data_IF_461512387391
#
_entry.id   IF_461512387391
#
_cell.length_a   1.000
_cell.length_b   1.000
_cell.length_c   1.000
_cell.angle_alpha   90.00
_cell.angle_beta   90.00
_cell.angle_gamma   90.00
#
_symmetry.space_group_name_H-M   'P 1'
#
loop_
_entity.id
_entity.type
_entity.pdbx_description
1 polymer ?
#
# COMPACT_ATOMS: atom_id res chain seq x y z
N UNK A 1 -12.62 -53.78 57.07
CA UNK A 1 -11.43 -53.92 57.73
C UNK A 1 -10.30 -52.67 57.60
N UNK A 2 -9.60 -52.56 58.08
CA UNK A 2 -8.75 -51.26 58.90
C UNK A 2 -7.50 -51.23 58.09
N UNK A 3 -7.05 -49.96 58.38
CA UNK A 3 -5.39 -48.99 57.87
C UNK A 3 -5.73 -49.14 56.26
N UNK A 4 -5.11 -47.50 56.26
CA UNK A 4 -4.48 -46.66 57.32
C UNK A 4 -4.07 -45.24 56.16
N UNK A 5 -3.54 -44.21 57.02
CA UNK A 5 -3.10 -43.32 56.93
C UNK A 5 -3.22 -42.09 55.64
N UNK A 6 -3.64 -41.00 56.08
CA UNK A 6 -3.21 -39.84 56.57
C UNK A 6 -1.92 -39.17 56.56
N UNK A 7 -1.79 -37.54 56.19
CA UNK A 7 -1.39 -36.86 56.79
C UNK A 7 -1.92 -35.71 56.06
N UNK A 8 -2.68 -34.61 56.46
CA UNK A 8 -2.38 -33.40 57.21
C UNK A 8 -2.02 -32.11 56.37
N UNK A 9 -2.01 -30.73 56.48
CA UNK A 9 -2.58 -30.15 57.13
C UNK A 9 -2.60 -28.85 56.95
N UNK A 10 -4.44 -28.27 56.49
CA UNK A 10 -4.28 -26.30 56.52
C UNK A 10 -3.59 -25.40 57.93
N UNK A 11 -3.07 -24.56 57.84
CA UNK A 11 -2.68 -23.52 58.97
C UNK A 11 -1.78 -22.24 59.23
N UNK A 12 -1.58 -21.44 58.43
CA UNK A 12 -1.96 -19.95 59.10
C UNK A 12 -0.32 -19.64 59.32
N UNK A 13 0.05 -18.80 58.63
CA UNK A 13 0.74 -17.43 59.81
C UNK A 13 0.74 -15.73 58.47
N UNK A 14 0.04 -15.28 59.21
CA UNK A 14 0.12 -13.11 59.19
C UNK A 14 1.39 -13.21 59.54
N UNK A 15 2.51 -11.97 58.97
CA UNK A 15 2.77 -11.12 59.72
C UNK A 15 4.24 -10.44 58.71
N UNK A 16 4.17 -9.17 58.00
CA UNK A 16 4.36 -7.89 57.84
C UNK A 16 6.18 -7.31 58.27
N UNK A 17 6.71 -6.54 57.53
CA UNK A 17 7.79 -5.97 57.34
C UNK A 17 8.90 -6.21 56.49
N UNK A 18 8.89 -5.39 54.84
CA UNK A 18 9.64 -4.10 54.84
C UNK A 18 11.62 -4.27 54.92
N UNK A 19 12.27 -4.22 54.45
CA UNK A 19 12.76 -2.86 52.82
C UNK A 19 13.97 -3.97 52.40
N UNK A 20 14.18 -3.42 51.06
CA UNK A 20 15.19 -2.69 50.40
C UNK A 20 14.80 -1.41 49.15
N UNK A 21 14.54 -0.47 49.04
CA UNK A 21 14.96 0.28 48.34
C UNK A 21 14.74 0.58 46.90
N UNK A 22 13.67 1.31 46.50
CA UNK A 22 13.21 1.47 45.25
C UNK A 22 13.90 2.72 44.51
N UNK A 23 14.90 3.36 43.40
CA UNK A 23 15.17 4.43 43.12
C UNK A 23 13.97 5.19 42.44
N UNK A 24 13.94 6.52 42.16
CA UNK A 24 12.58 7.42 41.90
C UNK A 24 12.58 7.59 40.20
N UNK A 25 11.72 7.26 39.74
CA UNK A 25 11.37 7.98 38.50
C UNK A 25 9.72 7.47 37.82
N UNK A 26 8.89 7.57 38.95
CA UNK A 26 7.39 6.63 37.94
C UNK A 26 6.97 7.76 37.16
N UNK A 27 6.88 6.76 36.16
CA UNK A 27 5.52 7.52 35.17
C UNK A 27 4.07 7.17 35.98
N UNK A 28 3.60 8.08 35.08
CA UNK A 28 2.16 8.68 35.77
C UNK A 28 1.26 7.85 35.53
N UNK A 29 0.57 7.03 36.70
CA UNK A 29 -1.10 6.22 36.66
C UNK A 29 -1.65 7.04 36.21
N UNK A 30 -2.29 6.49 34.86
CA UNK A 30 -3.24 6.66 34.15
C UNK A 30 -4.10 5.81 34.90
N UNK A 31 -5.44 6.70 35.30
CA UNK A 31 -6.30 6.04 35.74
C UNK A 31 -7.26 5.23 34.46
N UNK A 32 -7.25 3.80 34.32
CA UNK A 32 -8.43 3.45 33.61
C UNK A 32 -10.12 3.72 33.97
N UNK A 33 -10.88 4.41 33.45
CA UNK A 33 -12.35 4.43 33.33
C UNK A 33 -13.11 3.41 32.04
N UNK A 34 -13.65 2.62 32.59
CA UNK A 34 -14.41 1.46 31.80
C UNK A 34 -15.61 1.91 31.70
N UNK A 35 -16.19 2.04 30.52
CA UNK A 35 -17.87 2.40 30.54
C UNK A 35 -18.44 0.63 29.33
N UNK A 36 -19.47 -0.16 30.60
CA UNK A 36 -19.92 -1.27 29.85
C UNK A 36 -20.99 -1.26 28.32
N UNK A 37 -20.27 -2.12 27.52
CA UNK A 37 -21.67 -2.27 26.38
C UNK A 37 -22.91 -2.91 27.13
N UNK A 38 -24.09 -2.28 27.28
CA UNK A 38 -24.86 -2.64 27.60
C UNK A 38 -25.61 -3.83 26.59
N UNK A 39 -25.26 -4.26 25.13
CA UNK A 39 -25.56 -4.84 24.60
C UNK A 39 -25.49 -6.38 24.47
N UNK A 40 -23.60 -6.70 25.38
CA UNK A 40 -22.55 -7.79 25.08
C UNK A 40 -21.78 -7.69 26.32
N UNK A 41 -22.29 -8.40 27.18
CA UNK A 41 -21.60 -8.96 29.09
C UNK A 41 -20.74 -9.34 28.68
N UNK A 42 -19.85 -9.07 28.01
CA UNK A 42 -17.86 -10.07 27.99
C UNK A 42 -17.26 -9.20 27.32
N UNK A 43 -16.79 -8.28 26.58
CA UNK A 43 -15.72 -7.61 26.29
C UNK A 43 -15.20 -5.87 26.42
N UNK A 44 -14.45 -6.39 27.52
CA UNK A 44 -13.14 -4.53 27.60
C UNK A 44 -12.50 -4.34 26.20
N UNK A 45 -13.26 -3.34 26.04
CA UNK A 45 -12.65 -2.56 25.15
C UNK A 45 -11.56 -1.47 25.84
N UNK A 46 -10.40 -0.97 25.56
CA UNK A 46 -9.35 -0.09 25.68
C UNK A 46 -9.19 0.81 24.92
N UNK A 47 -9.66 2.09 25.27
CA UNK A 47 -9.29 3.42 24.59
C UNK A 47 -8.13 3.84 24.79
N UNK A 48 -7.28 4.08 24.14
CA UNK A 48 -5.99 5.27 24.21
C UNK A 48 -6.92 6.61 23.30
N UNK A 49 -6.76 7.65 24.10
CA UNK A 49 -7.22 8.89 23.52
C UNK A 49 -6.99 9.50 21.89
N UNK A 50 -7.98 9.80 21.43
CA UNK A 50 -7.76 10.16 20.24
C UNK A 50 -9.07 11.50 20.54
N UNK A 51 -8.11 12.42 21.10
CA UNK A 51 -8.69 13.95 20.67
C UNK A 51 -7.07 15.07 20.07
N UNK A 52 -7.90 15.75 19.34
CA UNK A 52 -7.10 16.19 18.21
C UNK A 52 -7.00 16.04 17.18
N UNK A 53 -7.58 15.89 15.79
CA UNK A 53 -7.43 16.51 14.75
C UNK A 53 -8.48 17.75 13.78
N UNK A 54 -9.29 18.59 14.31
CA UNK A 54 -9.74 18.83 13.10
C UNK A 54 -9.13 19.75 12.30
N UNK A 55 -8.88 18.43 11.15
CA UNK A 55 -7.86 18.77 9.67
C UNK A 55 -9.50 19.68 8.97
N UNK A 56 -9.48 20.81 8.93
CA UNK A 56 -10.00 21.82 7.50
C UNK A 56 -10.05 20.84 6.35
N UNK A 57 -10.92 19.91 6.15
CA UNK A 57 -11.53 19.59 4.73
C UNK A 57 -12.18 20.79 4.57
N UNK A 58 -11.87 21.18 3.17
CA UNK A 58 -12.22 22.82 2.73
C UNK A 58 -13.97 22.09 2.77
N UNK A 59 -14.61 23.05 3.53
CA UNK A 59 -16.02 23.26 3.87
C UNK A 59 -16.75 24.36 2.61
N UNK A 60 -16.47 23.80 0.80
CA UNK A 60 -16.70 24.76 -0.03
C UNK A 60 -17.55 24.24 -0.83
N UNK A 61 -17.64 22.84 -0.88
CA UNK A 61 -18.06 21.86 -2.18
C UNK A 61 -19.80 21.13 -1.52
N UNK A 62 -19.98 22.25 -0.81
CA UNK A 62 -21.11 21.49 0.34
C UNK A 62 -22.43 22.24 0.46
N UNK A 63 -21.97 23.36 -0.16
CA UNK A 63 -23.62 24.62 -0.41
C UNK A 63 -23.91 24.61 -2.39
N UNK A 64 -23.60 23.71 -3.27
CA UNK A 64 -24.11 23.91 -4.40
C UNK A 64 -25.36 22.93 -4.82
N UNK A 65 -26.24 22.71 -3.98
CA UNK A 65 -27.01 21.79 -4.86
C UNK A 65 -28.27 22.60 -5.04
N UNK A 66 -28.32 23.95 -4.90
CA UNK A 66 -29.81 24.31 -5.38
C UNK A 66 -29.59 25.78 -6.72
N UNK A 67 -28.46 25.78 -6.48
CA UNK A 67 -27.88 27.08 -8.06
C UNK A 67 -28.05 26.13 -9.48
N UNK A 68 -29.61 26.53 -10.32
CA UNK A 68 -29.48 26.47 -11.60
C UNK A 68 -28.30 26.23 -12.13
N UNK A 69 -27.71 25.31 -12.76
CA UNK A 69 -26.29 25.23 -13.26
C UNK A 69 -26.04 26.18 -14.39
N UNK A 70 -26.88 26.50 -14.83
CA UNK A 70 -26.77 28.01 -16.13
C UNK A 70 -25.32 28.78 -15.21
N UNK A 71 -25.83 29.03 -13.54
CA UNK A 71 -25.33 30.66 -13.29
C UNK A 71 -24.12 29.94 -12.47
N UNK A 72 -23.75 28.57 -12.99
CA UNK A 72 -22.13 28.03 -12.79
C UNK A 72 -21.35 28.36 -13.54
N UNK A 73 -21.48 28.54 -15.13
CA UNK A 73 -21.13 28.89 -16.03
C UNK A 73 -21.20 30.13 -16.89
N UNK A 74 -20.47 30.92 -17.56
CA UNK A 74 -20.29 32.20 -18.54
C UNK A 74 -21.24 31.70 -19.42
N UNK A 75 -21.31 32.87 -20.49
CA UNK A 75 -22.53 32.84 -21.73
C UNK A 75 -21.73 32.30 -22.44
N UNK A 76 -20.48 32.01 -22.79
CA UNK A 76 -19.25 31.96 -23.68
C UNK A 76 -19.18 29.99 -23.19
N UNK A 77 -19.57 29.80 -22.42
CA UNK A 77 -18.86 28.48 -21.63
C UNK A 77 -19.89 27.26 -22.10
N UNK A 78 -21.28 28.17 -21.83
CA UNK A 78 -22.75 27.53 -22.25
C UNK A 78 -22.49 27.15 -23.62
N UNK A 79 -22.08 28.38 -24.21
CA UNK A 79 -22.49 28.21 -25.76
C UNK A 79 -21.53 26.97 -26.25
N UNK A 80 -20.52 26.81 -25.84
CA UNK A 80 -19.39 25.90 -26.21
C UNK A 80 -19.58 24.02 -25.56
N UNK A 81 -20.05 24.42 -24.52
CA UNK A 81 -21.50 22.88 -23.87
C UNK A 81 -21.86 22.95 -24.91
N UNK A 82 -22.96 23.76 -24.96
CA UNK A 82 -24.39 23.24 -26.15
C UNK A 82 -24.13 23.18 -27.04
N UNK A 83 -23.47 23.54 -27.79
CA UNK A 83 -22.68 23.15 -29.10
C UNK A 83 -21.98 21.74 -29.24
N UNK A 84 -21.12 21.35 -28.44
CA UNK A 84 -20.92 20.50 -28.12
C UNK A 84 -21.69 19.29 -28.22
N UNK A 85 -22.63 19.46 -26.71
CA UNK A 85 -23.38 18.29 -26.61
C UNK A 85 -24.96 18.10 -28.15
N UNK A 86 -24.79 18.90 -28.40
CA UNK A 86 -26.12 19.27 -29.95
C UNK A 86 -25.21 18.51 -31.01
N UNK A 87 -23.76 18.82 -31.65
CA UNK A 87 -23.11 18.48 -32.36
C UNK A 87 -22.26 17.49 -32.87
N UNK A 88 -21.93 16.77 -31.67
CA UNK A 88 -20.65 16.20 -31.45
C UNK A 88 -21.35 14.50 -31.64
N UNK A 89 -21.05 13.58 -32.41
CA UNK A 89 -21.49 12.29 -32.82
C UNK A 89 -21.41 11.47 -31.72
N UNK A 90 -21.55 10.28 -31.39
CA UNK A 90 -21.88 9.30 -30.44
C UNK A 90 -20.24 8.79 -30.02
N UNK A 91 -19.46 8.75 -31.04
CA UNK A 91 -17.78 8.43 -31.01
C UNK A 91 -17.26 9.46 -30.24
N UNK A 92 -17.48 10.91 -30.58
CA UNK A 92 -16.76 11.85 -30.05
C UNK A 92 -17.46 12.04 -28.52
N UNK A 93 -18.31 11.97 -28.45
CA UNK A 93 -19.02 12.06 -27.04
C UNK A 93 -18.91 11.13 -26.04
N UNK A 94 -18.11 9.81 -26.55
CA UNK A 94 -17.59 8.95 -25.76
C UNK A 94 -16.07 8.99 -25.29
N UNK A 95 -15.46 9.81 -25.80
CA UNK A 95 -14.11 10.93 -25.19
C UNK A 95 -14.26 11.46 -24.63
N UNK A 96 -15.36 11.96 -24.09
CA UNK A 96 -15.58 13.03 -22.39
C UNK A 96 -15.60 12.05 -21.55
N UNK A 97 -14.93 12.56 -20.67
CA UNK A 97 -15.32 12.00 -18.97
C UNK A 97 -16.50 11.45 -18.78
N UNK A 98 -16.59 10.45 -18.34
CA UNK A 98 -18.29 10.25 -18.04
C UNK A 98 -19.18 10.24 -18.94
N UNK A 99 -18.39 9.91 -20.64
CA UNK A 99 -20.38 9.95 -20.98
C UNK A 99 -19.70 8.29 -21.85
N UNK A 100 -19.06 7.82 -21.67
CA UNK A 100 -19.14 6.24 -22.53
C UNK A 100 -20.36 5.51 -22.03
N UNK A 101 -20.67 4.98 -23.48
CA UNK A 101 -21.45 4.00 -23.25
C UNK A 101 -22.50 4.43 -23.34
N UNK A 102 -23.90 3.98 -22.58
CA UNK A 102 -24.93 4.12 -22.34
C UNK A 102 -25.53 6.21 -22.45
N UNK A 103 -24.43 6.60 -21.81
CA UNK A 103 -24.95 8.07 -21.15
C UNK A 103 -24.61 8.85 -22.69
N UNK A 104 -23.57 8.68 -23.68
CA UNK A 104 -23.34 9.04 -25.07
C UNK A 104 -24.65 8.54 -25.64
N UNK A 105 -25.26 7.65 -25.84
CA UNK A 105 -26.29 7.14 -26.61
C UNK A 105 -27.80 7.87 -26.21
N UNK A 106 -27.64 8.01 -24.89
CA UNK A 106 -28.88 8.86 -24.16
C UNK A 106 -29.07 10.04 -24.96
N UNK A 107 -27.92 10.52 -24.37
CA UNK A 107 -27.77 11.73 -24.99
C UNK A 107 -28.06 12.30 -26.76
N UNK A 108 -27.65 11.57 -27.59
CA UNK A 108 -27.44 11.32 -29.00
C UNK A 108 -29.42 11.28 -29.01
N UNK A 109 -29.81 10.06 -28.77
CA UNK A 109 -31.18 9.85 -28.72
C UNK A 109 -31.90 10.92 -28.08
N UNK A 110 -31.92 11.06 -26.68
CA UNK A 110 -32.79 12.46 -26.41
C UNK A 110 -32.92 13.96 -27.29
N UNK A 111 -31.76 14.27 -27.78
CA UNK A 111 -31.60 15.41 -28.49
C UNK A 111 -32.15 14.85 -30.34
N UNK A 112 -32.22 13.69 -30.52
CA UNK A 112 -33.51 13.44 -31.63
C UNK A 112 -34.75 13.50 -31.65
N UNK A 113 -34.89 13.01 -30.38
CA UNK A 113 -36.53 12.60 -30.12
C UNK A 113 -37.23 14.36 -29.48
N UNK A 114 -36.69 15.38 -28.60
CA UNK A 114 -36.98 16.49 -28.02
C UNK A 114 -36.48 17.36 -28.60
N UNK A 115 -35.48 17.49 -29.66
CA UNK A 115 -34.76 18.62 -30.21
C UNK A 115 -33.78 18.89 -29.53
N UNK A 116 -32.51 20.46 -29.80
CA UNK A 116 -32.01 20.26 -29.52
C UNK A 116 -31.37 20.84 -27.88
N UNK A 117 -30.38 20.61 -27.37
CA UNK A 117 -30.41 21.49 -25.97
C UNK A 117 -30.27 22.79 -26.37
N UNK A 118 -31.14 23.57 -25.27
CA UNK A 118 -30.90 24.93 -25.26
C UNK A 118 -30.50 25.63 -24.11
N UNK A 119 -30.65 24.97 -22.59
CA UNK A 119 -29.92 25.19 -21.50
C UNK A 119 -29.16 23.82 -20.68
N UNK A 120 -28.31 24.33 -20.18
CA UNK A 120 -27.21 23.44 -19.29
C UNK A 120 -29.01 22.49 -18.45
N UNK A 121 -29.62 22.65 -18.02
CA UNK A 121 -30.85 22.03 -17.09
C UNK A 121 -31.70 21.56 -18.44
N UNK A 122 -31.69 21.57 -19.49
CA UNK A 122 -32.03 20.55 -20.68
C UNK A 122 -31.24 19.00 -20.26
N UNK A 123 -30.24 19.67 -20.30
CA UNK A 123 -29.37 18.17 -20.43
C UNK A 123 -29.43 17.03 -19.23
N UNK A 124 -29.98 17.66 -17.81
CA UNK A 124 -30.43 17.35 -16.57
C UNK A 124 -31.55 16.70 -16.97
N UNK A 125 -32.48 16.21 -18.22
CA UNK A 125 -33.28 15.26 -18.57
C UNK A 125 -32.97 13.94 -19.28
N UNK A 126 -31.67 14.18 -19.59
CA UNK A 126 -31.08 12.87 -19.57
C UNK A 126 -30.72 11.76 -19.14
N UNK A 127 -31.71 10.61 -19.55
CA UNK A 127 -31.17 9.68 -18.54
C UNK A 127 -29.93 8.96 -18.07
N UNK A 128 -29.57 9.16 -17.17
CA UNK A 128 -28.43 8.48 -16.31
C UNK A 128 -27.30 9.73 -15.93
N UNK A 129 -27.63 10.88 -16.37
CA UNK A 129 -26.69 12.07 -16.30
C UNK A 129 -27.64 13.16 -15.42
N UNK A 130 -26.92 12.94 -13.84
CA UNK A 130 -27.36 13.81 -12.71
C UNK A 130 -26.24 15.20 -12.60
N UNK A 131 -26.82 15.48 -11.73
CA UNK A 131 -26.06 17.24 -11.33
C UNK A 131 -24.63 17.03 -11.59
N UNK A 132 -24.50 15.92 -10.47
CA UNK A 132 -22.77 15.89 -10.15
C UNK A 132 -21.95 14.86 -11.29
N UNK A 133 -22.66 14.27 -12.36
CA UNK A 133 -21.92 14.07 -13.36
C UNK A 133 -21.97 15.06 -14.45
N UNK A 134 -22.92 15.77 -14.43
CA UNK A 134 -23.31 16.78 -15.61
C UNK A 134 -21.86 17.61 -15.52
N UNK A 135 -22.32 18.62 -14.39
CA UNK A 135 -20.92 19.18 -13.82
C UNK A 135 -19.08 18.41 -14.33
N UNK A 136 -19.17 17.62 -13.91
CA UNK A 136 -17.82 16.89 -14.59
C UNK A 136 -18.18 16.89 -16.34
N UNK A 137 -18.97 16.74 -16.75
CA UNK A 137 -18.89 16.10 -18.40
C UNK A 137 -18.89 17.83 -19.00
N UNK A 138 -19.31 19.13 -18.20
CA UNK A 138 -19.19 20.54 -18.66
C UNK A 138 -17.56 20.70 -18.76
N UNK A 139 -16.88 20.80 -17.31
CA UNK A 139 -15.71 20.98 -16.72
C UNK A 139 -14.58 19.93 -18.04
N UNK A 140 -14.49 18.56 -18.07
CA UNK A 140 -14.09 18.15 -19.42
C UNK A 140 -14.36 19.16 -20.59
N UNK A 141 -15.72 19.53 -21.20
CA UNK A 141 -15.83 19.90 -22.36
C UNK A 141 -15.09 20.96 -22.39
N UNK A 142 -14.83 22.06 -21.82
CA UNK A 142 -14.44 23.35 -21.54
C UNK A 142 -12.53 22.77 -21.23
N UNK A 143 -12.44 22.39 -20.62
CA UNK A 143 -10.87 21.85 -20.54
C UNK A 143 -10.28 20.23 -21.08
N UNK A 144 -10.27 20.62 -22.38
CA UNK A 144 -9.92 19.00 -23.23
C UNK A 144 -8.27 18.71 -22.79
N UNK A 145 -7.30 19.62 -22.62
CA UNK A 145 -6.13 19.55 -22.26
C UNK A 145 -6.08 18.97 -21.03
N UNK A 146 -6.51 18.72 -20.03
CA UNK A 146 -6.44 17.75 -18.98
C UNK A 146 -6.84 15.97 -19.30
N UNK A 147 -6.83 15.59 -20.79
CA UNK A 147 -6.89 14.80 -21.09
C UNK A 147 -5.48 14.14 -21.45
N UNK A 148 -4.68 15.37 -21.99
CA UNK A 148 -3.30 14.88 -22.41
C UNK A 148 -2.08 14.95 -21.43
N UNK A 149 -2.56 15.50 -20.53
CA UNK A 149 -1.48 15.56 -19.05
C UNK A 149 -1.61 14.58 -18.39
N UNK A 150 -2.72 13.82 -17.92
CA UNK A 150 -3.36 12.85 -17.33
C UNK A 150 -3.26 11.59 -17.62
N UNK A 151 -3.03 11.28 -19.22
CA UNK A 151 -2.34 10.07 -20.46
C UNK A 151 -1.07 9.64 -19.69
N UNK A 152 -0.40 11.33 -19.85
CA UNK A 152 1.56 10.82 -19.67
C UNK A 152 1.07 10.94 -17.86
N UNK A 153 0.74 9.76 -17.39
CA UNK A 153 0.43 9.71 -15.85
C UNK A 153 1.65 9.79 -15.15
N UNK A 154 1.76 10.91 -14.49
CA UNK A 154 2.40 11.37 -13.42
C UNK A 154 2.03 10.14 -12.29
N UNK A 155 3.23 9.03 -12.38
CA UNK A 155 2.59 7.83 -10.62
C UNK A 155 2.27 8.84 -9.94
N UNK A 156 1.01 8.84 -9.25
CA UNK A 156 1.15 9.60 -8.12
C UNK A 156 2.19 8.95 -6.75
N UNK A 157 2.87 9.05 -6.57
CA UNK A 157 3.64 8.65 -5.86
C UNK A 157 3.03 7.72 -4.40
N UNK A 158 1.86 8.83 -3.74
CA UNK A 158 1.44 8.30 -2.37
C UNK A 158 0.32 6.83 -2.90
N UNK A 159 0.12 6.96 -4.25
CA UNK A 159 -0.32 5.51 -4.48
C UNK A 159 0.24 3.85 -4.62
N UNK A 160 1.90 4.02 -4.47
CA UNK A 160 2.57 3.02 -4.20
C UNK A 160 3.37 2.76 -3.43
N UNK A 161 3.73 3.91 -2.30
CA UNK A 161 4.35 4.23 -1.41
C UNK A 161 3.80 4.65 0.01
N UNK A 162 3.83 4.36 0.98
CA UNK A 162 3.55 4.43 2.52
C UNK A 162 4.37 4.15 3.80
N UNK A 163 4.48 5.24 4.56
CA UNK A 163 3.91 6.60 4.47
C UNK A 163 4.18 6.99 3.09
N UNK A 164 3.56 8.63 3.47
CA UNK A 164 4.27 9.09 2.38
C UNK A 164 5.24 10.22 2.94
N UNK A 165 6.26 10.18 1.91
CA UNK A 165 7.63 10.63 1.70
C UNK A 165 7.61 11.52 1.08
N UNK A 166 8.27 12.69 0.88
CA UNK A 166 8.57 13.79 0.13
C UNK A 166 9.81 13.14 -1.07
N UNK A 167 9.26 12.88 -2.13
CA UNK A 167 9.74 12.83 -3.63
C UNK A 167 11.27 13.48 -3.18
N UNK A 168 11.22 14.28 -3.16
CA UNK A 168 12.70 14.97 -3.21
C UNK A 168 13.43 13.76 -2.24
N UNK A 169 12.89 13.63 -1.19
CA UNK A 169 13.93 12.52 -0.10
C UNK A 169 14.20 11.12 -0.60
N UNK A 170 12.96 10.94 -1.55
CA UNK A 170 13.38 9.31 -2.24
C UNK A 170 14.58 9.42 -3.06
N UNK A 171 14.69 10.48 -3.83
CA UNK A 171 15.27 10.82 -4.93
C UNK A 171 16.40 10.79 -4.53
N UNK A 172 17.06 11.31 -3.45
CA UNK A 172 18.20 11.74 -3.27
C UNK A 172 18.49 10.37 -1.95
N UNK A 173 17.55 8.74 -2.14
CA UNK A 173 18.18 7.95 -1.93
C UNK A 173 19.64 7.89 -2.33
N UNK A 174 21.12 7.26 -1.97
CA UNK A 174 21.75 6.52 -2.21
C UNK A 174 21.69 5.12 -2.37
N UNK A 175 21.36 4.88 -1.45
CA UNK A 175 21.13 3.51 -1.45
C UNK A 175 19.93 2.57 -0.74
N UNK A 176 18.86 1.93 -1.24
CA UNK A 176 17.98 1.11 -0.71
C UNK A 176 18.12 -0.52 -0.41
N UNK A 177 17.55 -1.30 0.57
CA UNK A 177 17.39 -2.35 0.67
C UNK A 177 15.76 -3.07 0.57
N UNK A 178 15.63 -3.68 -0.31
CA UNK A 178 14.22 -4.00 -0.67
C UNK A 178 14.07 -5.53 -0.25
N UNK A 179 12.98 -5.76 1.03
CA UNK A 179 12.56 -6.84 1.44
C UNK A 179 11.37 -7.01 1.36
N UNK A 180 11.38 -8.85 1.11
CA UNK A 180 10.04 -9.19 0.46
C UNK A 180 9.94 -10.56 1.32
N UNK A 181 8.66 -10.83 2.63
CA UNK A 181 8.76 -12.26 3.29
C UNK A 181 7.75 -12.89 2.98
N UNK A 182 7.82 -14.09 2.63
CA UNK A 182 7.24 -15.57 2.03
C UNK A 182 6.58 -15.91 3.57
N UNK A 183 5.93 -17.11 3.33
CA UNK A 183 5.32 -17.84 4.77
C UNK A 183 6.33 -18.88 5.35
N UNK A 184 7.97 -18.86 4.94
CA UNK A 184 8.15 -19.16 6.06
C UNK A 184 10.01 -18.84 6.04
N UNK A 185 10.21 -17.74 4.97
CA UNK A 185 11.46 -16.29 4.41
C UNK A 185 11.17 -15.56 4.66
N UNK A 186 12.49 -14.70 4.31
CA UNK A 186 12.40 -13.40 4.04
C UNK A 186 13.36 -13.15 2.84
N UNK A 187 13.82 -12.91 2.04
CA UNK A 187 14.53 -12.05 0.75
C UNK A 187 14.94 -10.78 0.75
N UNK A 188 15.82 -10.06 0.78
CA UNK A 188 16.53 -8.85 0.72
C UNK A 188 17.28 -8.55 -0.71
N UNK A 189 16.75 -7.27 -1.20
CA UNK A 189 18.17 -6.96 -2.27
C UNK A 189 18.72 -5.44 -2.03
N UNK A 190 19.85 -5.25 -1.84
CA UNK A 190 20.50 -4.41 -1.45
C UNK A 190 20.58 -3.50 -2.82
N UNK A 191 20.31 -2.30 -3.05
CA UNK A 191 20.44 -2.06 -4.65
C UNK A 191 20.62 -0.48 -4.36
N UNK A 192 21.88 0.45 -5.16
CA UNK A 192 22.38 1.49 -5.01
C UNK A 192 21.67 2.05 -6.43
N UNK A 193 21.47 3.66 -5.89
CA UNK A 193 21.02 4.48 -6.94
C UNK A 193 21.76 4.00 -8.15
N UNK A 194 22.77 3.96 -9.14
CA UNK A 194 23.07 3.20 -10.56
C UNK A 194 22.34 2.03 -10.84
N UNK A 195 21.62 1.70 -9.96
CA UNK A 195 21.18 0.04 -10.28
C UNK A 195 22.03 -0.79 -10.40
N UNK A 196 22.99 -0.71 -9.44
CA UNK A 196 23.96 -1.80 -9.26
C UNK A 196 23.39 -2.65 -8.18
N UNK A 197 22.91 -4.05 -7.64
CA UNK A 197 22.83 -4.93 -7.15
C UNK A 197 23.94 -5.24 -6.07
N UNK A 198 24.28 -4.58 -5.16
CA UNK A 198 25.37 -4.57 -4.19
C UNK A 198 24.94 -5.94 -3.15
N UNK A 199 24.09 -6.20 -2.92
CA UNK A 199 23.69 -7.78 -2.29
C UNK A 199 22.45 -8.19 -2.45
N UNK A 200 22.30 -9.43 -2.71
CA UNK A 200 21.03 -10.52 -2.85
C UNK A 200 21.15 -11.90 -1.91
N UNK A 201 20.39 -11.95 -1.19
CA UNK A 201 20.29 -13.02 0.13
C UNK A 201 18.78 -13.04 -0.05
N UNK A 202 18.52 -14.27 0.75
CA UNK A 202 17.39 -15.00 1.41
C UNK A 202 17.59 -15.73 2.58
N UNK A 203 17.07 -15.79 3.83
CA UNK A 203 17.29 -16.82 5.04
C UNK A 203 15.78 -17.42 5.40
N UNK A 204 15.82 -18.50 5.58
CA UNK A 204 14.64 -19.53 6.17
C UNK A 204 14.89 -19.01 7.85
N UNK A 205 13.24 -18.40 7.97
CA UNK A 205 12.73 -18.33 9.61
C UNK A 205 12.18 -19.58 9.71
N UNK A 206 12.80 -20.34 10.80
CA UNK A 206 12.66 -21.60 10.96
C UNK A 206 11.05 -21.71 12.04
N UNK A 207 10.75 -20.57 12.38
CA UNK A 207 9.28 -20.16 13.84
C UNK A 207 8.01 -20.15 12.63
N UNK A 208 8.47 -19.20 11.51
CA UNK A 208 7.21 -18.47 10.75
C UNK A 208 6.13 -19.44 10.13
N UNK A 209 5.02 -19.63 10.77
CA UNK A 209 3.99 -20.82 10.29
C UNK A 209 3.90 -21.87 10.46
N UNK A 210 4.56 -22.23 11.80
CA UNK A 210 5.03 -23.78 12.18
C UNK A 210 4.19 -23.46 13.76
N UNK A 211 3.46 -24.58 13.94
CA UNK A 211 3.00 -24.74 14.88
C UNK A 211 2.44 -23.96 15.49
N UNK A 212 2.02 -23.24 16.78
CA UNK A 212 1.76 -22.23 17.79
C UNK A 212 2.22 -20.99 17.32
N UNK A 213 1.72 -19.91 16.92
CA UNK A 213 2.12 -18.76 16.86
C UNK A 213 2.65 -18.08 18.43
N UNK A 214 3.45 -17.63 18.40
CA UNK A 214 4.23 -17.32 19.58
C UNK A 214 5.15 -16.22 18.81
N UNK A 215 5.26 -14.75 18.88
CA UNK A 215 6.02 -13.64 18.99
C UNK A 215 7.10 -13.57 19.49
N UNK A 216 7.61 -14.31 19.98
CA UNK A 216 8.89 -14.12 20.73
C UNK A 216 9.65 -14.95 19.69
N UNK A 217 9.38 -15.68 19.05
CA UNK A 217 10.16 -16.94 18.37
C UNK A 217 10.22 -16.21 16.82
N UNK A 218 9.34 -15.37 16.73
CA UNK A 218 9.15 -14.63 15.07
C UNK A 218 10.72 -13.46 15.43
N UNK A 219 10.54 -12.82 16.88
CA UNK A 219 11.47 -12.17 16.93
C UNK A 219 13.01 -12.13 17.17
N UNK A 220 13.26 -13.14 17.31
CA UNK A 220 14.24 -13.89 16.87
C UNK A 220 15.14 -14.37 15.93
N UNK A 221 14.01 -14.97 15.05
CA UNK A 221 14.17 -15.22 13.69
C UNK A 221 14.25 -13.77 12.54
N UNK A 222 13.56 -12.90 13.00
CA UNK A 222 13.93 -11.96 12.24
C UNK A 222 14.55 -10.58 12.95
N UNK A 223 15.24 -10.83 14.21
CA UNK A 223 16.67 -9.79 14.72
C UNK A 223 17.74 -10.53 14.29
N UNK A 224 18.08 -12.41 13.87
CA UNK A 224 19.13 -12.60 13.32
C UNK A 224 19.16 -11.82 11.70
N UNK A 225 17.85 -12.04 10.87
CA UNK A 225 17.93 -11.75 9.66
C UNK A 225 18.42 -10.15 9.16
N UNK A 226 17.91 -9.32 10.32
CA UNK A 226 17.98 -8.08 10.66
C UNK A 226 19.44 -7.49 10.77
N UNK A 227 20.15 -8.67 11.51
CA UNK A 227 21.55 -8.36 11.70
C UNK A 227 22.60 -8.38 10.30
N UNK A 228 22.10 -9.23 9.47
CA UNK A 228 22.39 -9.53 8.10
C UNK A 228 22.09 -8.32 7.11
N UNK A 229 21.36 -7.21 7.28
CA UNK A 229 21.20 -6.19 6.57
C UNK A 229 22.33 -5.03 6.45
N UNK A 230 22.80 -4.74 5.40
CA UNK A 230 23.72 -3.51 5.40
C UNK A 230 22.70 -2.19 5.69
N UNK A 231 23.82 -1.41 5.84
CA UNK A 231 22.92 0.28 6.26
C UNK A 231 22.71 0.65 5.12
N UNK A 232 21.52 1.49 4.92
CA UNK A 232 20.82 1.89 3.42
C UNK A 232 19.96 2.82 4.33
N UNK A 233 19.48 4.06 3.03
CA UNK A 233 18.97 5.42 3.47
C UNK A 233 17.43 4.55 3.97
N UNK A 234 16.61 3.67 2.79
CA UNK A 234 15.67 3.36 3.05
C UNK A 234 15.25 1.53 3.06
N UNK A 235 14.51 1.45 3.82
CA UNK A 235 13.77 -0.16 3.51
C UNK A 235 12.63 -0.20 3.29
N UNK A 236 12.98 -1.06 2.23
CA UNK A 236 11.34 -1.04 1.24
C UNK A 236 10.62 -2.04 1.65
N UNK A 237 9.80 -2.60 2.66
CA UNK A 237 8.98 -4.07 2.95
C UNK A 237 8.16 -3.76 1.83
N UNK A 238 7.49 -4.92 0.58
CA UNK A 238 6.52 -5.60 0.54
C UNK A 238 4.92 -5.13 1.26
N UNK A 239 4.77 -4.62 0.63
CA UNK A 239 3.35 -4.78 1.60
C UNK A 239 2.19 -5.55 0.43
N UNK A 240 1.16 -6.74 0.69
CA UNK A 240 0.98 -7.68 0.56
C UNK A 240 -0.29 -7.19 -0.07
N UNK A 241 -1.30 -7.82 -1.60
CA UNK A 241 -1.90 -7.31 -1.81
C UNK A 241 -3.37 -8.53 -1.14
N UNK A 242 -3.27 -8.85 -0.07
CA UNK A 242 -4.63 -9.70 0.94
C UNK A 242 -5.72 -8.93 1.32
N UNK A 243 -6.77 -8.95 0.79
CA UNK A 243 -7.89 -8.58 1.48
C UNK A 243 -8.14 -9.58 2.96
N UNK A 244 -8.42 -8.24 4.03
CA UNK A 244 -8.78 -9.20 5.03
C UNK A 244 -10.36 -9.67 5.48
N UNK A 245 -11.05 -9.57 4.04
CA UNK A 245 -12.14 -10.32 3.93
C UNK A 245 -11.89 -11.72 3.29
N UNK A 246 -10.90 -12.49 3.13
CA UNK A 246 -10.62 -13.44 2.89
C UNK A 246 -10.48 -14.62 3.98
N UNK A 247 -11.40 -15.04 4.64
CA UNK A 247 -11.37 -15.73 6.01
C UNK A 247 -10.11 -17.13 5.96
N UNK A 248 -10.03 -17.41 4.46
CA UNK A 248 -9.27 -18.70 4.38
C UNK A 248 -7.82 -18.15 4.23
N UNK A 249 -7.35 -17.17 4.14
CA UNK A 249 -6.25 -16.50 4.36
C UNK A 249 -5.09 -15.72 5.23
N UNK A 250 -6.54 -15.75 6.46
CA UNK A 250 -6.37 -14.89 7.18
C UNK A 250 -5.45 -15.50 8.27
N UNK A 251 -4.65 -16.89 8.59
CA UNK A 251 -3.36 -16.87 9.04
C UNK A 251 -2.20 -16.73 8.23
N UNK A 252 -2.07 -16.42 6.64
CA UNK A 252 -1.00 -15.62 6.27
C UNK A 252 -1.35 -13.89 6.29
N UNK A 253 -2.07 -13.50 6.24
CA UNK A 253 -2.34 -12.42 6.11
C UNK A 253 -2.10 -12.14 7.60
N UNK A 254 -2.37 -12.53 9.16
CA UNK A 254 -2.04 -12.65 10.03
C UNK A 254 -0.10 -12.59 10.42
N UNK A 255 0.26 -13.29 9.81
CA UNK A 255 1.61 -14.10 9.90
C UNK A 255 2.95 -12.43 9.10
N UNK A 256 2.27 -12.09 7.78
CA UNK A 256 2.89 -11.48 6.79
C UNK A 256 2.79 -9.60 7.79
N UNK A 257 1.06 -9.68 8.23
CA UNK A 257 1.47 -8.41 9.41
C UNK A 257 2.40 -8.53 10.35
N UNK A 258 2.48 -9.48 10.93
CA UNK A 258 3.02 -9.26 12.23
C UNK A 258 4.87 -9.02 11.56
N UNK A 259 5.50 -9.63 10.23
CA UNK A 259 6.49 -9.54 10.31
C UNK A 259 6.95 -8.33 9.62
N UNK A 260 5.55 -7.45 9.11
CA UNK A 260 5.63 -6.05 8.55
C UNK A 260 6.02 -5.81 10.06
N UNK A 261 4.79 -5.54 11.16
CA UNK A 261 5.28 -4.81 12.21
C UNK A 261 6.68 -4.72 12.90
N UNK A 262 6.86 -5.79 13.02
CA UNK A 262 8.06 -6.05 13.63
C UNK A 262 9.95 -5.31 12.61
N UNK A 263 9.30 -5.74 11.54
CA UNK A 263 10.87 -4.87 10.80
C UNK A 263 10.39 -3.26 11.14
N UNK A 264 9.26 -2.75 10.64
CA UNK A 264 8.85 -1.42 11.06
C UNK A 264 9.52 -0.69 12.51
N UNK A 265 9.41 -1.94 13.06
CA UNK A 265 9.22 -1.14 14.54
C UNK A 265 11.07 -1.36 14.83
N UNK A 266 11.63 -2.42 14.40
CA UNK A 266 12.79 -3.05 14.39
C UNK A 266 14.27 -1.88 13.81
N UNK A 267 13.35 -1.78 12.66
CA UNK A 267 14.56 -0.97 11.70
C UNK A 267 14.56 0.24 11.58
N UNK A 268 13.08 1.21 12.14
CA UNK A 268 12.75 2.37 12.43
C UNK A 268 13.74 2.79 13.72
N UNK A 269 14.57 3.72 13.65
CA UNK A 269 15.73 4.42 14.87
C UNK A 269 14.84 5.13 15.97
N UNK A 270 15.48 5.18 17.24
CA UNK A 270 15.07 5.31 18.24
C UNK A 270 15.16 6.76 17.62
N UNK A 271 13.58 7.07 17.90
CA UNK A 271 12.79 9.02 16.89
C UNK A 271 13.64 9.76 17.52
N UNK A 272 14.40 10.58 16.48
CA UNK A 272 14.60 12.06 16.31
C UNK A 272 13.72 12.90 15.69
N UNK A 273 12.17 13.65 16.22
CA UNK A 273 10.96 14.17 16.07
C UNK A 273 10.99 14.47 14.66
N UNK A 274 11.91 15.06 13.94
CA UNK A 274 11.70 15.61 12.86
C UNK A 274 12.25 14.52 11.49
N UNK A 275 13.28 13.71 11.53
CA UNK A 275 13.41 12.73 10.63
C UNK A 275 12.39 11.46 10.16
N UNK A 276 12.78 11.53 8.88
CA UNK A 276 11.89 11.18 7.89
C UNK A 276 11.61 9.50 8.00
N UNK A 277 10.27 9.06 7.38
CA UNK A 277 10.54 7.45 7.93
C UNK A 277 11.20 6.45 7.10
N UNK A 278 12.37 5.65 7.86
CA UNK A 278 13.52 5.06 6.72
C UNK A 278 12.43 3.87 6.48
N UNK A 279 11.70 3.17 7.08
CA UNK A 279 11.22 2.30 6.44
C UNK A 279 9.72 2.46 5.84
N UNK A 280 9.54 1.88 4.90
CA UNK A 280 8.48 2.40 4.03
C UNK A 280 7.70 1.09 3.01
N UNK A 281 7.20 1.16 3.11
CA UNK A 281 6.01 -0.17 2.63
C UNK A 281 5.83 0.31 1.06
N UNK A 282 6.38 -0.75 -0.07
CA UNK A 282 5.79 -0.73 -1.42
C UNK A 282 4.89 -1.96 -2.09
N UNK A 283 3.57 -1.12 -2.45
CA UNK A 283 2.61 -1.65 -3.14
C UNK A 283 3.04 -3.26 -4.13
N UNK A 284 2.82 -4.00 -3.79
CA UNK A 284 3.37 -5.38 -5.07
C UNK A 284 2.07 -5.64 -5.86
N UNK A 285 1.36 -4.68 -6.12
CA UNK A 285 0.48 -4.96 -7.07
C UNK A 285 1.14 -3.49 -8.29
N UNK A 286 1.32 -2.72 -7.63
CA UNK A 286 2.13 -1.87 -8.40
C UNK A 286 3.41 -1.74 -9.31
N UNK A 287 4.36 -2.83 -8.04
CA UNK A 287 5.33 -3.30 -8.72
C UNK A 287 5.11 -4.62 -10.16
N UNK A 288 3.84 -5.49 -9.27
CA UNK A 288 3.41 -6.40 -10.30
C UNK A 288 2.92 -5.06 -11.94
N UNK A 289 2.13 -4.35 -11.50
CA UNK A 289 1.92 -3.51 -12.93
C UNK A 289 2.96 -2.76 -14.07
N UNK A 290 4.06 -2.46 -13.17
CA UNK A 290 5.37 -2.36 -13.84
C UNK A 290 6.15 -2.96 -14.69
N UNK A 291 6.42 -4.09 -14.06
CA UNK A 291 6.52 -5.48 -14.94
C UNK A 291 5.86 -6.36 -15.98
N UNK A 292 4.56 -5.65 -16.13
CA UNK A 292 3.55 -6.37 -17.04
C UNK A 292 3.60 -7.78 -16.33
N UNK A 293 3.20 -7.84 -15.10
CA UNK A 293 3.24 -9.45 -14.09
C UNK A 293 1.38 -9.67 -13.77
N UNK A 294 0.89 -8.43 -14.13
CA UNK A 294 -0.45 -8.96 -13.79
C UNK A 294 -1.49 -9.74 -14.85
N UNK A 295 -1.98 -10.40 -14.43
CA UNK A 295 -3.07 -11.34 -15.60
C UNK A 295 -4.36 -11.38 -14.70
N UNK A 296 -5.65 -10.54 -15.40
CA UNK A 296 -6.93 -10.41 -14.32
C UNK A 296 -6.35 -10.37 -13.15
N UNK A 297 -6.82 -10.45 -11.91
CA UNK A 297 -6.54 -9.66 -10.57
C UNK A 297 -5.11 -10.48 -9.90
N UNK A 298 -4.66 -11.80 -10.73
CA UNK A 298 -3.41 -12.35 -9.88
C UNK A 298 -2.37 -11.70 -10.67
N UNK A 299 -0.97 -12.12 -9.82
CA UNK A 299 0.17 -11.43 -10.06
C UNK A 299 1.40 -12.51 -10.40
N UNK A 300 1.99 -13.10 -11.75
CA UNK A 300 2.61 -14.15 -11.80
C UNK A 300 3.52 -13.78 -11.55
N UNK A 301 4.77 -15.07 -12.35
CA UNK A 301 6.35 -15.40 -11.31
C UNK A 301 7.05 -14.46 -12.08
N UNK A 302 7.68 -13.56 -11.67
CA UNK A 302 9.22 -12.22 -11.69
C UNK A 302 10.44 -13.25 -12.32
N UNK A 303 10.42 -14.38 -12.65
CA UNK A 303 11.79 -15.04 -12.50
C UNK A 303 11.93 -15.42 -13.93
N UNK A 304 10.94 -14.99 -14.91
CA UNK A 304 11.39 -15.17 -16.06
C UNK A 304 12.51 -13.69 -16.66
N UNK A 305 11.51 -13.13 -16.35
CA UNK A 305 11.95 -11.12 -16.08
C UNK A 305 13.48 -11.15 -15.74
N UNK A 306 13.43 -11.86 -14.73
CA UNK A 306 14.79 -11.66 -13.63
C UNK A 306 15.88 -12.28 -14.10
N UNK A 307 15.48 -13.31 -14.89
CA UNK A 307 16.42 -13.99 -15.43
C UNK A 307 16.85 -13.33 -16.63
N UNK A 308 15.83 -13.13 -17.42
CA UNK A 308 16.15 -12.09 -18.81
C UNK A 308 17.50 -10.63 -18.42
N UNK A 309 16.92 -10.06 -16.91
CA UNK A 309 17.86 -9.01 -17.03
C UNK A 309 19.35 -9.39 -16.43
N UNK A 310 19.91 -10.76 -15.69
CA UNK A 310 20.60 -11.32 -15.44
C UNK A 310 21.56 -11.41 -16.70
N UNK A 311 20.75 -12.20 -17.90
CA UNK A 311 21.77 -12.41 -19.32
C UNK A 311 21.88 -10.89 -19.98
N UNK A 312 20.82 -9.87 -19.85
CA UNK A 312 20.98 -8.24 -20.39
C UNK A 312 21.89 -7.69 -19.75
N UNK A 313 22.15 -7.58 -18.73
CA UNK A 313 22.86 -7.44 -17.78
C UNK A 313 24.90 -7.26 -18.24
N UNK A 314 24.85 -8.61 -18.80
CA UNK A 314 26.26 -8.84 -19.24
C UNK A 314 26.46 -8.24 -21.14
N UNK A 315 24.96 -8.31 -22.02
CA UNK A 315 25.29 -8.37 -23.64
C UNK A 315 24.39 -6.67 -23.52
N UNK A 316 24.16 -5.73 -22.73
CA UNK A 316 23.82 -4.12 -23.37
C UNK A 316 24.64 -3.58 -22.70
N UNK A 317 24.52 -2.48 -23.74
CA UNK A 317 25.66 -1.21 -23.33
C UNK A 317 24.97 -0.61 -22.17
N UNK A 318 23.40 -0.14 -22.04
CA UNK A 318 23.10 0.40 -20.75
C UNK A 318 21.64 -0.67 -20.34
N UNK A 319 22.05 -1.55 -19.56
CA UNK A 319 21.14 -2.26 -18.69
C UNK A 319 20.14 -1.94 -18.12
N UNK A 320 18.97 -2.36 -17.71
CA UNK A 320 18.05 -1.83 -16.48
C UNK A 320 19.20 -2.39 -15.41
N UNK A 321 19.61 -2.75 -14.81
CA UNK A 321 20.20 -3.36 -13.58
C UNK A 321 21.43 -4.08 -13.57
N UNK A 322 22.31 -3.41 -12.62
CA UNK A 322 23.68 -4.03 -12.96
C UNK A 322 23.65 -4.90 -11.97
N UNK A 323 24.49 -6.40 -12.20
CA UNK A 323 24.99 -7.19 -11.43
C UNK A 323 26.48 -7.59 -11.21
N UNK A 324 26.99 -7.49 -9.93
CA UNK A 324 28.56 -7.92 -10.05
C UNK A 324 28.42 -9.88 -10.16
N UNK A 325 29.64 -9.89 -10.95
CA UNK A 325 29.54 -11.44 -12.01
C UNK A 325 29.36 -12.52 -11.14
N UNK A 326 30.16 -12.50 -9.45
CA UNK A 326 30.10 -13.33 -8.14
C UNK A 326 28.26 -13.66 -8.07
N UNK A 327 27.75 -12.54 -8.02
CA UNK A 327 26.21 -12.50 -7.47
C UNK A 327 25.32 -13.43 -8.69
N UNK A 328 26.03 -13.10 -10.10
CA UNK A 328 25.02 -13.80 -11.23
C UNK A 328 25.56 -15.28 -11.35
N UNK A 329 26.70 -15.68 -10.82
CA UNK A 329 27.04 -16.68 -10.70
C UNK A 329 26.52 -17.29 -9.32
N UNK A 330 26.31 -16.78 -8.25
CA UNK A 330 25.97 -17.58 -7.19
C UNK A 330 24.11 -17.97 -7.40
N UNK A 331 23.24 -17.25 -8.12
CA UNK A 331 22.30 -17.35 -8.22
C UNK A 331 21.54 -17.65 -9.51
N UNK A 332 22.46 -18.51 -10.80
CA UNK A 332 22.34 -18.77 -11.84
C UNK A 332 21.16 -20.19 -12.17
N UNK A 333 21.19 -21.14 -10.90
CA UNK A 333 20.43 -21.61 -10.38
C UNK A 333 19.53 -21.84 -9.73
N UNK A 334 19.33 -20.70 -8.74
CA UNK A 334 18.15 -20.26 -7.50
C UNK A 334 17.03 -19.90 -8.45
N UNK A 335 16.80 -19.75 -9.93
CA UNK A 335 15.36 -19.93 -10.72
C UNK A 335 14.99 -20.60 -11.42
N UNK A 336 15.31 -21.94 -11.26
CA UNK A 336 15.23 -23.07 -12.22
C UNK A 336 13.80 -23.94 -11.80
N UNK A 337 13.36 -23.93 -12.75
CA UNK A 337 11.51 -24.31 -12.60
C UNK A 337 11.36 -26.00 -11.79
N UNK A 338 12.76 -26.77 -11.40
CA UNK A 338 12.68 -27.74 -10.38
C UNK A 338 13.16 -27.46 -9.35
N UNK A 339 13.63 -26.45 -8.77
CA UNK A 339 13.93 -26.40 -7.43
C UNK A 339 12.58 -26.31 -6.76
N UNK A 340 12.55 -26.77 -5.70
CA UNK A 340 11.82 -27.00 -4.42
C UNK A 340 12.40 -25.55 -3.54
N UNK A 341 13.24 -24.78 -3.77
CA UNK A 341 13.11 -23.85 -3.60
C UNK A 341 12.88 -22.61 -4.64
N UNK A 342 11.75 -22.53 -4.55
CA UNK A 342 11.28 -21.11 -5.53
C UNK A 342 11.82 -19.76 -5.12
N UNK A 343 12.73 -19.38 -5.56
CA UNK A 343 13.59 -17.96 -5.29
C UNK A 343 12.32 -16.84 -5.75
N UNK A 344 11.52 -17.13 -5.39
CA UNK A 344 9.88 -16.04 -5.85
C UNK A 344 10.47 -14.76 -4.75
N UNK A 345 10.56 -15.04 -3.50
CA UNK A 345 11.04 -13.59 -2.56
C UNK A 345 12.33 -13.37 -3.39
N UNK A 346 13.16 -13.72 -3.48
CA UNK A 346 14.74 -13.47 -4.18
C UNK A 346 14.11 -12.35 -5.36
N UNK A 347 13.52 -13.01 -6.46
CA UNK A 347 12.65 -12.14 -7.20
C UNK A 347 11.82 -11.32 -7.47
N UNK A 348 11.03 -11.07 -6.16
CA UNK A 348 10.33 -10.16 -5.93
C UNK A 348 10.98 -8.98 -5.18
N UNK A 349 11.94 -9.23 -4.35
CA UNK A 349 12.68 -8.05 -3.57
C UNK A 349 13.85 -7.91 -4.40
N UNK A 350 14.23 -7.89 -5.42
CA UNK A 350 14.84 -7.17 -6.48
C UNK A 350 14.10 -6.83 -7.70
N UNK A 351 13.22 -7.24 -8.05
CA UNK A 351 11.96 -6.20 -8.82
C UNK A 351 11.15 -5.06 -8.36
N UNK A 352 11.26 -5.09 -6.97
CA UNK A 352 10.62 -4.40 -6.01
C UNK A 352 11.73 -2.72 -6.25
N UNK A 353 13.24 -3.31 -5.92
CA UNK A 353 13.85 -2.49 -5.41
C UNK A 353 14.15 -1.64 -7.44
N UNK A 354 14.08 -2.63 -8.23
CA UNK A 354 14.27 -1.69 -9.57
C UNK A 354 12.96 -1.04 -10.09
N UNK A 355 11.97 -1.35 -9.37
CA UNK A 355 10.61 -0.67 -9.59
C UNK A 355 10.56 0.43 -8.83
N UNK A 356 11.54 0.52 -7.53
CA UNK A 356 11.24 1.94 -6.90
C UNK A 356 11.98 3.26 -7.43
N UNK A 357 13.31 2.94 -7.99
CA UNK A 357 14.25 3.54 -8.77
C UNK A 357 13.40 3.93 -10.40
N UNK A 358 12.86 3.26 -10.76
CA UNK A 358 12.12 3.63 -11.70
C UNK A 358 10.53 4.02 -11.63
N UNK A 359 9.88 4.18 -11.10
CA UNK A 359 8.49 4.18 -10.56
C UNK A 359 9.12 5.80 -10.21
N UNK A 360 9.94 6.32 -9.49
CA UNK A 360 10.46 7.82 -8.95
C UNK A 360 11.02 8.38 -10.17
N UNK A 361 11.59 7.91 -11.19
CA UNK A 361 11.53 8.84 -12.38
C UNK A 361 10.70 9.17 -13.51
N UNK A 362 9.29 8.38 -13.23
CA UNK A 362 7.73 8.84 -14.23
C UNK A 362 7.14 10.06 -13.33
#
# INVERSE_FOLDING_TARGET
>A
MQIGKRLLSSIFLKGHYSLFCRPPRSLPKYELRFLQCTYCRRSRIMICGLDTLNASVSSELCQEKDKPLDLCYTAEQRAVILQRLNTATESELEQVKLLRGRKAVNIVKHRTTHGPFHSLESVMNVPLLKHKSAVIVFNSILNPADKKERKKGKVHLAKFIRPEVDRALLEDASSIVSIVCGTNKIAWTHMDRARTVLDWQQAECKSFMKGTYMASDYLEDISAVISSFPPADFFLVEKPGISPQNTSLYPVLVHLRTVEAMLFALLTPAREPASPPKVLNMMRTAVGRHFNLIVGDCRTSGAETVKKMMTESVIKQDPRVLFPHDLVLKHRNSFQMSSRNRGEELCDALLQAIAFFELLRE
#
